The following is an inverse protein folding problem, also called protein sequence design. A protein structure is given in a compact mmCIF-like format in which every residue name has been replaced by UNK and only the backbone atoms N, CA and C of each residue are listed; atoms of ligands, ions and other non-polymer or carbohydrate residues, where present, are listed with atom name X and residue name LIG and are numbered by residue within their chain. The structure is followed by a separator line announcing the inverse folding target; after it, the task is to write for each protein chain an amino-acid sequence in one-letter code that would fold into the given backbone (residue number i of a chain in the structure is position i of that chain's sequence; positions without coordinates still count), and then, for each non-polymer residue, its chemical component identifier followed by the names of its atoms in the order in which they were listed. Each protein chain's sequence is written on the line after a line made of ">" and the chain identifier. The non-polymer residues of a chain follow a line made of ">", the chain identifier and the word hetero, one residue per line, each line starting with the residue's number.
data_IF_326120596996
#
_entry.id   IF_326120596996
#
_cell.length_a   1.000
_cell.length_b   1.000
_cell.length_c   1.000
_cell.angle_alpha   90.00
_cell.angle_beta   90.00
_cell.angle_gamma   90.00
#
_symmetry.space_group_name_H-M   'P 1'
#
loop_
_entity.id
_entity.type
_entity.pdbx_description
1 polymer ?
#
# COMPACT_ATOMS: atom_id res chain seq x y z
N UNK A 1 67.09 12.99 -36.05
CA UNK A 1 66.77 13.67 -37.32
C UNK A 1 65.43 13.86 -37.31
N UNK A 2 64.36 15.36 -36.90
CA UNK A 2 63.19 15.92 -37.46
C UNK A 2 62.49 15.39 -36.39
N UNK A 3 61.88 16.14 -35.05
CA UNK A 3 61.35 17.74 -35.07
C UNK A 3 59.82 17.62 -35.29
N UNK A 4 59.37 18.04 -34.09
CA UNK A 4 58.15 19.06 -34.13
C UNK A 4 56.38 18.64 -34.52
N UNK A 5 55.79 18.70 -33.74
CA UNK A 5 54.92 19.63 -33.16
C UNK A 5 53.72 20.02 -33.98
N UNK A 6 52.47 20.04 -34.12
CA UNK A 6 50.71 20.94 -33.82
C UNK A 6 49.90 20.48 -33.35
N UNK A 7 49.22 21.07 -32.33
CA UNK A 7 47.91 20.74 -32.56
C UNK A 7 46.95 21.69 -33.44
N UNK A 8 46.38 21.10 -34.40
CA UNK A 8 45.04 22.09 -34.71
C UNK A 8 43.55 21.53 -34.36
N UNK A 9 43.51 22.81 -33.75
CA UNK A 9 41.48 22.69 -33.40
C UNK A 9 41.09 23.46 -34.90
N UNK A 10 40.15 23.27 -35.53
CA UNK A 10 39.47 24.15 -36.11
C UNK A 10 37.73 23.48 -36.89
N UNK A 11 36.92 23.83 -35.94
CA UNK A 11 35.78 24.74 -36.46
C UNK A 11 34.87 24.07 -37.48
N UNK A 12 34.01 23.79 -37.15
CA UNK A 12 32.73 23.21 -37.83
C UNK A 12 31.83 24.09 -38.28
N UNK A 13 31.37 24.12 -40.32
CA UNK A 13 30.46 25.08 -40.80
C UNK A 13 28.86 24.16 -40.45
N UNK A 14 28.14 25.40 -39.99
CA UNK A 14 26.62 24.96 -40.20
C UNK A 14 26.30 24.95 -41.31
N UNK A 15 25.35 24.00 -41.70
CA UNK A 15 24.05 24.29 -42.43
C UNK A 15 22.64 25.13 -41.74
N UNK A 16 22.63 26.61 -42.36
CA UNK A 16 21.53 26.89 -43.10
C UNK A 16 19.94 26.83 -42.37
N UNK A 17 19.46 27.31 -42.03
CA UNK A 17 17.97 27.64 -42.14
C UNK A 17 17.44 27.48 -42.88
N UNK A 18 16.23 26.22 -43.62
CA UNK A 18 15.25 26.81 -44.57
C UNK A 18 13.61 26.28 -43.67
N UNK A 19 12.85 27.26 -43.20
CA UNK A 19 11.42 27.16 -42.44
C UNK A 19 10.62 27.02 -43.48
N UNK A 20 10.23 25.67 -43.40
CA UNK A 20 8.65 24.99 -43.65
C UNK A 20 7.84 24.88 -42.71
N UNK A 21 6.56 25.87 -42.70
CA UNK A 21 5.80 25.86 -41.81
C UNK A 21 4.47 25.06 -42.27
N UNK A 22 3.82 24.37 -41.44
CA UNK A 22 2.73 23.66 -41.03
C UNK A 22 2.32 22.04 -41.84
N UNK A 23 1.94 21.30 -40.53
CA UNK A 23 1.30 20.19 -40.81
C UNK A 23 1.59 18.80 -39.96
N UNK A 24 1.56 18.53 -39.24
CA UNK A 24 1.71 17.12 -38.59
C UNK A 24 2.85 16.92 -38.17
N UNK A 25 2.59 16.80 -36.88
CA UNK A 25 3.60 16.45 -35.57
C UNK A 25 4.17 15.31 -35.74
N UNK A 26 5.32 14.65 -36.35
CA UNK A 26 6.10 13.88 -36.54
C UNK A 26 7.26 13.85 -35.40
N UNK A 27 7.21 12.88 -34.63
CA UNK A 27 7.86 12.19 -33.70
C UNK A 27 9.55 12.87 -33.57
N UNK A 28 9.86 13.86 -32.64
CA UNK A 28 11.56 14.05 -32.20
C UNK A 28 12.16 13.16 -30.47
N UNK A 29 13.33 13.26 -30.69
CA UNK A 29 14.17 12.36 -29.65
C UNK A 29 13.79 13.24 -28.76
N UNK A 30 13.06 14.14 -27.83
CA UNK A 30 12.65 14.69 -26.88
C UNK A 30 10.89 14.36 -26.72
N UNK A 31 11.26 12.67 -26.24
CA UNK A 31 10.07 12.48 -24.81
C UNK A 31 10.65 11.69 -24.17
N UNK A 32 11.45 12.64 -23.00
CA UNK A 32 11.85 12.10 -21.79
C UNK A 32 10.75 13.27 -21.05
N UNK A 33 9.83 12.65 -20.16
CA UNK A 33 8.55 13.30 -19.21
C UNK A 33 7.35 13.52 -20.10
N UNK A 34 6.46 12.68 -20.16
CA UNK A 34 5.11 12.56 -20.44
C UNK A 34 4.41 11.71 -19.77
N UNK A 35 4.55 11.27 -18.30
CA UNK A 35 3.71 10.40 -17.57
C UNK A 35 3.87 10.53 -16.20
N UNK A 36 4.64 11.90 -15.85
CA UNK A 36 4.74 11.79 -14.67
C UNK A 36 3.66 13.35 -14.18
N UNK A 37 2.53 13.02 -15.07
CA UNK A 37 1.56 14.41 -14.88
C UNK A 37 -0.03 13.99 -14.58
N UNK A 38 -0.25 12.40 -14.80
CA UNK A 38 -1.27 11.83 -14.38
C UNK A 38 -2.62 12.79 -12.83
N UNK A 39 -2.85 13.49 -13.26
CA UNK A 39 -4.51 13.70 -12.07
C UNK A 39 -4.02 14.11 -11.34
N UNK A 40 -4.30 15.64 -10.74
CA UNK A 40 -4.20 15.95 -9.77
C UNK A 40 -5.77 15.84 -9.03
N UNK A 41 -6.09 14.86 -8.98
CA UNK A 41 -7.18 14.30 -8.48
C UNK A 41 -7.39 14.25 -6.83
N UNK A 42 -7.78 15.46 -6.46
CA UNK A 42 -8.27 15.36 -5.20
C UNK A 42 -6.97 15.53 -4.11
N UNK A 43 -6.53 16.44 -3.74
CA UNK A 43 -6.27 16.87 -2.76
C UNK A 43 -7.55 17.36 -1.25
N UNK A 44 -7.76 16.28 -0.44
CA UNK A 44 -9.11 16.23 0.43
C UNK A 44 -9.11 15.61 1.50
N UNK A 45 -8.04 15.88 2.59
CA UNK A 45 -8.42 14.97 3.86
C UNK A 45 -7.25 14.75 4.74
N UNK A 46 -7.20 16.19 5.56
CA UNK A 46 -6.37 16.55 6.55
C UNK A 46 -6.44 14.75 7.18
N UNK A 47 -4.98 14.22 7.87
CA UNK A 47 -4.59 12.91 8.39
C UNK A 47 -5.89 11.86 7.61
N UNK A 48 -5.50 11.19 7.01
CA UNK A 48 -5.01 8.97 7.18
C UNK A 48 -6.08 8.52 7.16
N UNK A 49 -7.84 8.50 6.84
CA UNK A 49 -9.00 7.95 6.75
C UNK A 49 -9.11 7.56 5.88
N UNK A 50 -9.80 6.52 5.01
CA UNK A 50 -10.26 5.92 3.98
C UNK A 50 -11.85 6.09 4.19
N UNK A 51 -12.37 5.70 3.02
CA UNK A 51 -13.65 5.54 2.49
C UNK A 51 -13.14 4.24 2.23
N UNK A 52 -14.64 3.29 2.22
CA UNK A 52 -14.90 1.67 2.00
C UNK A 52 -14.15 1.43 0.55
N UNK A 53 -14.46 1.96 -0.28
CA UNK A 53 -13.89 2.21 -1.72
C UNK A 53 -12.01 2.78 -2.14
N UNK A 54 -12.24 3.41 -1.59
CA UNK A 54 -10.53 3.82 -1.61
C UNK A 54 -9.70 2.77 -0.86
N UNK A 55 -10.34 1.75 0.81
CA UNK A 55 -9.19 0.67 0.93
C UNK A 55 -9.64 -0.36 0.28
N UNK A 56 -10.42 -0.62 -0.36
CA UNK A 56 -10.68 -1.82 -1.46
C UNK A 56 -9.51 -1.77 -2.74
N UNK A 57 -9.81 -0.54 -2.99
CA UNK A 57 -9.08 -0.32 -4.16
C UNK A 57 -7.37 -0.49 -3.80
N UNK A 58 -6.83 0.01 -2.69
CA UNK A 58 -5.71 -0.31 -2.55
C UNK A 58 -5.33 -1.41 -2.18
N UNK A 59 -5.83 -2.63 -1.91
CA UNK A 59 -6.18 -4.04 -1.12
C UNK A 59 -6.52 -4.63 -2.87
N UNK A 60 -6.99 -4.37 -3.53
CA UNK A 60 -7.11 -4.89 -4.61
C UNK A 60 -5.55 -4.35 -6.00
N UNK A 61 -5.51 -3.60 -6.06
CA UNK A 61 -3.94 -3.10 -6.53
C UNK A 61 -2.52 -3.73 -6.00
N UNK A 62 -2.93 -4.17 -4.92
CA UNK A 62 -1.79 -5.11 -3.95
C UNK A 62 -1.74 -6.19 -4.09
N UNK A 63 -3.04 -6.87 -4.77
CA UNK A 63 -3.36 -8.29 -4.58
C UNK A 63 -3.60 -8.93 -3.19
N UNK A 64 -4.27 -8.35 -2.48
CA UNK A 64 -5.08 -8.37 -1.14
C UNK A 64 -6.41 -8.62 -1.40
N UNK A 65 -6.98 -9.87 -0.90
CA UNK A 65 -8.65 -10.01 -0.99
C UNK A 65 -9.45 -9.71 0.26
N UNK A 66 -10.36 -9.56 -0.01
CA UNK A 66 -11.59 -9.57 1.44
C UNK A 66 -12.81 -10.20 1.44
N UNK A 67 -13.29 -10.45 2.18
CA UNK A 67 -14.91 -11.76 2.15
C UNK A 67 -15.39 -10.68 3.02
N UNK A 68 -16.98 -10.61 2.95
CA UNK A 68 -18.19 -10.35 4.27
C UNK A 68 -18.56 -11.07 3.89
N UNK A 69 -19.16 -12.02 5.52
CA UNK A 69 -20.44 -13.21 6.03
C UNK A 69 -21.67 -12.26 5.04
N UNK A 70 -22.00 -11.32 5.51
CA UNK A 70 -23.03 -10.31 5.47
C UNK A 70 -23.56 -10.39 4.24
N UNK A 71 -22.10 -10.38 2.86
CA UNK A 71 -22.28 -9.48 1.94
C UNK A 71 -22.23 -7.93 1.60
N UNK A 72 -22.29 -6.91 2.91
CA UNK A 72 -21.90 -5.41 2.70
C UNK A 72 -20.87 -5.16 3.30
N UNK A 73 -21.08 -3.96 3.48
CA UNK A 73 -19.75 -2.95 3.84
C UNK A 73 -20.40 -1.82 5.19
N UNK A 74 -21.70 -2.26 5.29
CA UNK A 74 -22.17 -1.33 6.15
C UNK A 74 -21.49 -1.30 7.33
N UNK A 75 -20.78 -0.21 7.78
CA UNK A 75 -19.52 0.06 9.47
C UNK A 75 -20.42 -0.12 10.28
N UNK A 76 -22.03 -0.01 10.51
CA UNK A 76 -22.86 -0.32 11.90
C UNK A 76 -23.38 -1.77 11.58
N UNK A 77 -23.29 -2.50 10.75
CA UNK A 77 -23.54 -3.76 11.03
C UNK A 77 -22.44 -4.82 10.82
N UNK A 78 -22.44 -5.70 11.91
CA UNK A 78 -21.16 -6.36 12.53
C UNK A 78 -21.19 -8.08 12.04
N UNK A 79 -21.80 -8.29 10.40
CA UNK A 79 -22.06 -8.92 9.49
C UNK A 79 -21.22 -8.77 8.58
N UNK A 80 -20.66 -7.74 8.24
CA UNK A 80 -20.51 -6.87 7.40
C UNK A 80 -19.02 -7.20 7.62
N UNK A 81 -18.07 -6.44 6.33
CA UNK A 81 -16.85 -6.01 6.60
C UNK A 81 -16.55 -4.73 5.84
N UNK A 82 -16.30 -3.77 6.61
CA UNK A 82 -16.24 -2.57 6.64
C UNK A 82 -14.83 -1.93 5.99
N UNK A 83 -14.32 -0.82 5.63
CA UNK A 83 -13.36 -0.19 5.33
C UNK A 83 -13.52 0.97 5.76
N UNK A 84 -14.79 1.84 6.05
CA UNK A 84 -14.69 3.08 5.90
C UNK A 84 -14.60 3.36 7.13
N UNK A 85 -14.08 5.13 7.25
CA UNK A 85 -12.57 5.41 7.96
C UNK A 85 -11.81 4.30 8.63
N UNK A 86 -11.00 3.32 7.47
CA UNK A 86 -10.06 2.91 7.86
C UNK A 86 -8.62 3.68 8.10
N UNK A 87 -7.58 3.77 8.86
CA UNK A 87 -6.37 4.43 8.52
C UNK A 87 -5.55 4.38 7.15
N UNK A 88 -5.37 4.95 6.45
CA UNK A 88 -4.58 5.19 5.34
C UNK A 88 -3.26 4.15 6.09
N UNK A 89 -2.43 4.68 7.02
CA UNK A 89 -1.25 4.17 7.51
C UNK A 89 -1.45 2.21 7.41
N UNK A 90 -3.02 1.91 8.16
CA UNK A 90 -3.19 0.43 8.36
C UNK A 90 -3.53 0.22 7.11
N UNK A 91 -4.00 0.50 5.78
CA UNK A 91 -3.70 0.01 4.57
C UNK A 91 -2.71 0.22 4.05
N UNK A 92 -1.56 0.81 4.33
CA UNK A 92 -0.16 0.73 3.79
C UNK A 92 0.47 -0.70 4.74
N UNK A 93 0.31 -0.55 5.96
CA UNK A 93 0.60 -1.26 6.78
C UNK A 93 0.73 -3.23 6.11
N UNK A 94 -1.25 -3.03 5.95
CA UNK A 94 -1.55 -4.35 5.53
C UNK A 94 -0.66 -4.62 3.67
N UNK A 95 -0.31 -3.40 2.88
CA UNK A 95 0.36 -3.81 2.00
C UNK A 95 1.89 -4.24 2.27
N UNK A 96 1.96 -3.50 3.18
CA UNK A 96 3.77 -3.91 3.88
C UNK A 96 3.77 -5.91 3.66
N UNK A 97 3.09 -5.78 4.46
CA UNK A 97 2.69 -7.11 4.90
C UNK A 97 2.49 -8.08 3.97
N UNK A 98 1.72 -7.75 2.93
CA UNK A 98 1.68 -8.80 1.86
C UNK A 98 3.04 -8.97 1.03
N UNK A 99 3.82 -7.68 0.75
CA UNK A 99 4.91 -7.94 -0.03
C UNK A 99 5.73 -8.23 0.99
N UNK A 100 6.02 -8.33 2.51
CA UNK A 100 7.16 -9.01 2.39
C UNK A 100 6.69 -10.54 3.11
N UNK A 101 5.62 -10.54 2.98
CA UNK A 101 5.26 -11.94 3.57
C UNK A 101 4.88 -12.88 2.26
N UNK A 102 4.92 -12.36 0.96
CA UNK A 102 4.58 -12.94 -0.10
C UNK A 102 3.07 -14.12 0.11
N UNK A 103 2.36 -14.11 1.33
CA UNK A 103 0.94 -14.74 1.37
C UNK A 103 0.21 -14.28 0.26
N UNK A 104 -0.59 -15.20 0.39
CA UNK A 104 -2.56 -14.76 -0.16
C UNK A 104 -2.98 -14.17 1.14
N UNK A 105 -3.40 -13.05 1.37
CA UNK A 105 -3.66 -12.43 2.08
C UNK A 105 -5.59 -11.83 1.80
N UNK A 106 -6.59 -12.72 2.69
CA UNK A 106 -7.71 -12.23 2.83
C UNK A 106 -8.42 -11.68 4.51
N UNK A 107 -9.17 -10.07 3.81
CA UNK A 107 -9.11 -9.66 4.78
C UNK A 107 -10.59 -9.86 5.25
N UNK A 108 -11.21 -10.16 6.45
CA UNK A 108 -12.64 -10.88 6.47
C UNK A 108 -13.38 -10.06 7.84
N UNK A 109 -12.49 -8.27 8.26
CA UNK A 109 -12.63 -7.71 9.40
C UNK A 109 -12.17 -6.23 9.10
N UNK A 110 -12.69 -5.35 9.08
CA UNK A 110 -12.24 -4.28 9.23
C UNK A 110 -12.71 -3.20 10.24
N UNK A 111 -13.96 -2.46 9.85
CA UNK A 111 -13.79 -1.03 10.97
C UNK A 111 -15.11 -1.23 11.39
N UNK A 112 -15.96 -2.51 11.01
CA UNK A 112 -17.66 -2.75 11.44
C UNK A 112 -17.52 -2.42 12.95
N UNK A 113 -19.28 -2.09 13.05
CA UNK A 113 -19.06 -2.71 14.50
C UNK A 113 -19.18 -4.38 15.68
N UNK A 114 -19.32 -4.51 16.59
CA UNK A 114 -19.10 -5.34 17.21
C UNK A 114 -17.69 -6.34 17.70
N UNK A 115 -16.89 -5.05 17.61
CA UNK A 115 -15.86 -5.18 18.29
C UNK A 115 -15.18 -4.42 19.32
N UNK A 116 -14.50 -5.00 20.51
CA UNK A 116 -14.03 -3.72 21.35
C UNK A 116 -13.61 -2.59 21.03
N UNK A 117 -13.55 -1.51 21.87
CA UNK A 117 -12.97 -0.36 22.25
C UNK A 117 -12.07 -0.07 22.32
N UNK A 118 -11.65 1.17 22.03
CA UNK A 118 -10.25 1.78 22.69
C UNK A 118 -9.35 2.55 21.36
N UNK A 119 -8.60 3.42 22.18
CA UNK A 119 -7.84 3.93 20.80
C UNK A 119 -7.18 3.28 19.95
N UNK A 120 -6.64 2.14 20.45
CA UNK A 120 -6.40 1.69 18.40
C UNK A 120 -7.06 0.08 18.58
N UNK A 121 -8.62 0.23 18.09
CA UNK A 121 -9.68 -0.60 17.52
C UNK A 121 -9.74 -0.43 16.06
N UNK A 122 -10.77 -1.35 15.87
CA UNK A 122 -11.85 -1.50 14.66
C UNK A 122 -12.16 -0.57 14.56
N UNK A 123 -12.92 0.23 15.22
CA UNK A 123 -13.36 1.50 15.25
C UNK A 123 -12.68 2.46 15.19
N UNK A 124 -11.61 2.57 15.55
CA UNK A 124 -10.88 3.45 15.09
C UNK A 124 -10.28 3.55 13.74
N UNK A 125 -10.08 2.48 13.20
CA UNK A 125 -9.64 2.13 12.16
C UNK A 125 -7.80 1.59 12.17
N UNK A 126 -7.60 1.30 13.10
CA UNK A 126 -6.22 0.94 13.61
C UNK A 126 -6.17 -0.89 13.24
N UNK A 127 -7.30 -1.22 12.94
CA UNK A 127 -7.18 -2.68 13.35
C UNK A 127 -7.99 -3.62 11.67
N UNK A 128 -7.30 -4.28 11.36
CA UNK A 128 -7.87 -5.22 10.40
C UNK A 128 -7.53 -6.78 10.46
N UNK A 129 -8.38 -7.93 10.55
CA UNK A 129 -8.94 -9.33 10.48
C UNK A 129 -8.40 -10.17 9.20
N UNK A 130 -7.38 -10.99 9.41
CA UNK A 130 -6.97 -11.53 8.73
C UNK A 130 -7.55 -12.73 8.58
N UNK A 131 -8.02 -13.54 7.19
CA UNK A 131 -7.79 -15.34 7.39
C UNK A 131 -6.53 -15.89 7.79
N UNK A 132 -6.68 -16.90 8.56
CA UNK A 132 -5.37 -17.29 9.41
C UNK A 132 -4.99 -18.46 8.34
N UNK A 133 -4.21 -18.58 6.94
CA UNK A 133 -3.97 -19.28 6.22
C UNK A 133 -2.55 -19.37 7.12
N UNK A 134 -2.36 -21.13 6.42
CA UNK A 134 -0.64 -21.52 6.93
C UNK A 134 0.16 -20.51 6.61
N UNK A 135 0.38 -19.97 5.20
CA UNK A 135 1.65 -19.07 4.65
C UNK A 135 1.67 -17.86 5.57
N UNK A 136 0.25 -17.42 6.05
CA UNK A 136 0.93 -15.70 6.87
C UNK A 136 0.80 -16.25 8.26
N UNK A 137 0.59 -17.80 8.58
CA UNK A 137 0.44 -18.13 9.96
C UNK A 137 2.11 -18.12 10.22
N UNK A 138 2.67 -19.31 9.54
CA UNK A 138 3.99 -19.51 9.34
C UNK A 138 4.89 -18.20 9.33
N UNK A 139 4.72 -17.24 8.31
CA UNK A 139 5.20 -15.88 8.58
C UNK A 139 5.58 -14.89 9.70
N UNK A 140 4.24 -15.02 9.99
CA UNK A 140 4.46 -14.48 11.69
C UNK A 140 4.95 -15.23 12.85
N UNK A 141 4.35 -15.96 12.65
CA UNK A 141 5.32 -16.62 14.19
C UNK A 141 6.51 -16.68 13.98
N UNK A 142 7.16 -17.30 12.75
CA UNK A 142 8.73 -17.58 12.27
C UNK A 142 9.58 -16.50 11.92
N UNK A 143 8.55 -14.87 11.52
CA UNK A 143 9.67 -13.83 11.60
C UNK A 143 9.68 -12.42 13.09
N UNK A 144 8.47 -12.79 13.64
CA UNK A 144 7.65 -11.55 14.01
C UNK A 144 7.97 -12.52 15.90
N UNK A 145 8.32 -11.40 16.84
CA UNK A 145 8.62 -11.61 18.19
C UNK A 145 7.36 -12.22 18.97
N UNK A 146 7.40 -13.38 19.90
CA UNK A 146 6.60 -13.63 20.71
C UNK A 146 6.30 -12.50 21.70
N UNK A 147 5.24 -12.15 22.02
CA UNK A 147 5.51 -10.58 23.09
C UNK A 147 4.41 -11.23 23.97
N UNK A 148 3.82 -12.49 24.18
CA UNK A 148 3.09 -12.68 25.50
C UNK A 148 1.97 -13.31 24.64
N UNK A 149 0.93 -13.02 26.11
CA UNK A 149 -0.65 -14.36 25.78
C UNK A 149 -1.73 -12.49 26.04
N UNK A 150 -2.29 -12.15 25.27
CA UNK A 150 -4.11 -11.32 25.89
C UNK A 150 -4.97 -12.33 26.73
N UNK A 151 -5.20 -10.78 27.83
CA UNK A 151 -6.05 -11.53 28.36
C UNK A 151 -7.15 -12.76 28.14
N UNK A 152 -7.77 -12.63 26.65
CA UNK A 152 -8.60 -13.92 26.37
C UNK A 152 -7.82 -15.26 25.48
N UNK A 153 -6.53 -15.03 25.67
CA UNK A 153 -5.73 -16.26 25.24
C UNK A 153 -4.89 -16.05 23.92
N UNK A 154 -5.43 -15.19 23.24
CA UNK A 154 -4.62 -14.57 22.22
C UNK A 154 -3.20 -14.55 22.21
N UNK A 155 -2.39 -15.32 21.38
CA UNK A 155 -1.30 -14.98 21.52
C UNK A 155 -0.57 -13.99 20.43
N UNK A 156 0.30 -13.04 21.37
CA UNK A 156 0.97 -11.97 20.67
C UNK A 156 1.95 -12.13 20.06
N UNK A 157 2.35 -11.45 18.94
CA UNK A 157 3.64 -11.24 17.85
C UNK A 157 3.98 -9.92 17.80
N UNK A 158 5.02 -9.21 17.69
CA UNK A 158 5.35 -7.81 17.63
C UNK A 158 6.29 -8.05 16.26
N UNK A 159 6.02 -7.11 15.56
CA UNK A 159 6.81 -6.89 13.97
C UNK A 159 7.75 -5.96 14.27
N UNK A 160 9.04 -5.88 14.31
CA UNK A 160 10.01 -4.73 13.62
C UNK A 160 9.21 -3.57 14.20
N UNK A 161 8.25 -3.57 13.34
CA UNK A 161 7.43 -2.15 12.89
C UNK A 161 6.89 -2.04 14.41
N UNK A 162 6.84 -2.32 15.33
CA UNK A 162 5.64 -2.13 16.52
C UNK A 162 4.84 -2.63 15.55
N UNK A 163 3.60 -3.17 14.61
CA UNK A 163 2.53 -3.69 14.87
C UNK A 163 2.44 -5.09 15.29
N UNK A 164 1.30 -5.24 16.12
CA UNK A 164 1.16 -6.38 17.00
C UNK A 164 -0.36 -7.19 15.89
N UNK A 165 0.28 -8.59 16.19
CA UNK A 165 -0.44 -9.49 15.58
C UNK A 165 -1.20 -10.87 16.37
N UNK A 166 -2.68 -10.28 17.09
CA UNK A 166 -3.04 -11.46 18.04
C UNK A 166 -3.35 -12.72 17.31
N UNK A 167 -2.99 -13.92 17.87
CA UNK A 167 -3.57 -15.09 17.15
C UNK A 167 -4.85 -15.38 17.71
N UNK A 168 -6.40 -15.09 17.44
CA UNK A 168 -7.36 -15.71 17.71
C UNK A 168 -7.64 -16.71 17.04
N UNK A 169 -8.94 -17.73 17.85
CA UNK A 169 -8.85 -19.17 16.92
C UNK A 169 -9.32 -18.83 15.57
N UNK A 170 -9.84 -18.16 15.20
CA UNK A 170 -10.49 -18.24 13.85
C UNK A 170 -9.67 -16.90 12.81
N UNK A 171 -8.81 -16.13 13.37
CA UNK A 171 -8.13 -15.16 12.45
C UNK A 171 -7.05 -14.50 13.23
N UNK A 172 -6.32 -13.91 12.15
CA UNK A 172 -5.12 -12.70 12.98
C UNK A 172 -6.17 -11.36 13.18
N UNK A 173 -6.12 -10.52 13.85
CA UNK A 173 -6.72 -9.85 14.87
C UNK A 173 -5.22 -8.78 14.59
N UNK A 174 -5.06 -7.97 13.55
CA UNK A 174 -3.60 -6.96 13.55
C UNK A 174 -3.89 -6.26 13.90
N UNK A 175 -2.91 -5.31 14.86
CA UNK A 175 -2.98 -3.87 14.61
C UNK A 175 -1.87 -2.79 14.37
N UNK A 176 -2.29 -1.97 13.67
CA UNK A 176 -1.18 -0.98 13.21
C UNK A 176 -0.91 0.16 13.92
N UNK A 177 -0.08 0.58 14.26
CA UNK A 177 0.96 1.27 14.87
C UNK A 177 1.52 2.66 14.14
N UNK A 178 1.90 2.27 13.57
CA UNK A 178 2.65 3.72 12.38
C UNK A 178 1.77 4.27 11.55
#
# INVERSE_FOLDING_TARGET
>A
MNALTRKLATTEPAPSRRTLLAGGLALGPTTWRALVTGSSGGSGGSGGLLTHAQAASIFTSAGITWTSSGNCTDRYNSACTSFEGLRQASSDGAVTLKRASGCGLTVTGGTETGHAGGTYSHWNGYKLDFSPTTCLSDYITGTFTYSGTRGDGAALYTAPSGNVYARESSHWDVTFLN
#
